data_IF_029040947768
#
_entry.id   IF_029040947768
#
_cell.length_a   1.000
_cell.length_b   1.000
_cell.length_c   1.000
_cell.angle_alpha   90.00
_cell.angle_beta   90.00
_cell.angle_gamma   90.00
#
_symmetry.space_group_name_H-M   'P 1'
#
loop_
_entity.id
_entity.type
_entity.pdbx_description
1 polymer ?
#
# COMPACT_ATOMS: atom_id res chain seq x y z
N UNK A 1 -11.66 0.02 -37.48
CA UNK A 1 -11.56 -0.37 -36.23
C UNK A 1 -9.81 -0.31 -35.71
N UNK A 2 -9.95 0.52 -34.77
CA UNK A 2 -8.75 1.54 -34.52
C UNK A 2 -7.45 0.47 -34.27
N UNK A 3 -6.37 1.68 -34.63
CA UNK A 3 -4.88 0.99 -34.21
C UNK A 3 -4.58 1.14 -32.92
N UNK A 4 -5.22 1.81 -32.01
CA UNK A 4 -4.98 1.96 -30.53
C UNK A 4 -5.46 -0.02 -30.18
N UNK A 5 -6.19 -0.43 -30.62
CA UNK A 5 -6.13 -1.90 -29.92
C UNK A 5 -5.31 -2.96 -30.17
N UNK A 6 -4.32 -2.53 -31.24
CA UNK A 6 -3.53 -3.51 -31.72
C UNK A 6 -1.91 -3.10 -30.66
N UNK A 7 -2.16 -2.42 -30.27
CA UNK A 7 -1.19 -1.71 -29.38
C UNK A 7 -0.60 -2.35 -28.00
N UNK A 8 -2.37 -2.19 -27.13
CA UNK A 8 -2.49 -3.03 -26.03
C UNK A 8 -2.04 -4.30 -26.06
N UNK A 9 -1.87 -4.99 -27.17
CA UNK A 9 -1.75 -6.19 -27.18
C UNK A 9 0.17 -6.97 -27.11
N UNK A 10 0.76 -5.93 -27.92
CA UNK A 10 2.41 -6.17 -28.40
C UNK A 10 2.90 -5.86 -26.94
N UNK A 11 2.25 -5.52 -25.35
CA UNK A 11 3.04 -5.43 -24.10
C UNK A 11 2.75 -5.82 -23.11
N UNK A 12 1.78 -6.99 -22.61
CA UNK A 12 0.79 -7.14 -21.60
C UNK A 12 1.29 -7.00 -20.41
N UNK A 13 2.80 -7.07 -20.10
CA UNK A 13 3.50 -6.91 -18.80
C UNK A 13 2.64 -5.69 -17.96
N UNK A 14 3.66 -4.26 -18.50
CA UNK A 14 3.68 -3.18 -18.54
C UNK A 14 2.26 -2.67 -17.70
N UNK A 15 0.73 -2.47 -18.71
CA UNK A 15 -0.37 -2.35 -17.99
C UNK A 15 -0.63 -3.05 -17.02
N UNK A 16 -0.44 -4.55 -16.71
CA UNK A 16 -0.69 -5.18 -15.61
C UNK A 16 -0.04 -4.93 -14.41
N UNK A 17 1.00 -4.45 -14.68
CA UNK A 17 1.72 -3.99 -13.21
C UNK A 17 1.61 -2.22 -13.32
N UNK A 18 0.87 -1.76 -13.83
CA UNK A 18 0.13 -0.56 -13.46
C UNK A 18 -1.12 -0.67 -12.83
N UNK A 19 -1.71 -1.24 -13.20
CA UNK A 19 -2.78 -2.13 -12.48
C UNK A 19 -2.67 -2.52 -11.14
N UNK A 20 -1.99 -3.14 -11.42
CA UNK A 20 -1.74 -3.73 -9.63
C UNK A 20 -0.52 -2.83 -8.95
N UNK A 21 -0.36 -1.41 -9.36
CA UNK A 21 0.25 -0.30 -7.94
C UNK A 21 -1.37 0.58 -7.95
N UNK A 22 -1.90 0.58 -8.89
CA UNK A 22 -3.27 1.49 -9.09
C UNK A 22 -4.05 0.69 -7.75
N UNK A 23 -4.41 -0.72 -7.74
CA UNK A 23 -4.80 -1.23 -6.84
C UNK A 23 -4.13 -1.20 -5.10
N UNK A 24 -3.07 -0.97 -5.78
CA UNK A 24 -2.49 -0.90 -4.51
C UNK A 24 -2.89 0.45 -3.27
N UNK A 25 -2.27 1.68 -4.72
CA UNK A 25 -2.65 2.72 -4.07
C UNK A 25 -4.25 2.82 -3.53
N UNK A 26 -5.28 2.15 -3.96
CA UNK A 26 -6.66 2.31 -3.60
C UNK A 26 -6.81 1.73 -2.65
N UNK A 27 -6.15 0.26 -2.19
CA UNK A 27 -5.58 -0.03 -0.26
C UNK A 27 -5.03 0.85 0.49
N UNK A 28 -3.85 1.44 -0.24
CA UNK A 28 -3.28 2.27 1.05
C UNK A 28 -4.27 3.39 1.35
N UNK A 29 -5.00 4.23 0.71
CA UNK A 29 -6.05 5.11 0.98
C UNK A 29 -7.00 4.32 2.11
N UNK A 30 -7.50 2.92 1.30
CA UNK A 30 -8.73 2.51 2.02
C UNK A 30 -8.14 2.03 3.38
N UNK A 31 -6.70 1.64 3.62
CA UNK A 31 -6.48 0.82 5.24
C UNK A 31 -5.93 2.38 5.92
N UNK A 32 -5.31 3.67 5.09
CA UNK A 32 -5.33 5.25 5.80
C UNK A 32 -6.62 5.73 6.56
N UNK A 33 -7.47 5.14 5.70
CA UNK A 33 -8.89 6.20 6.24
C UNK A 33 -9.99 5.39 6.68
N UNK A 34 -9.25 3.45 7.09
CA UNK A 34 -10.41 3.02 7.06
C UNK A 34 -10.14 3.16 8.73
N UNK A 35 -11.49 2.84 10.00
CA UNK A 35 -11.58 3.32 11.40
C UNK A 35 -11.49 2.12 12.18
N UNK A 36 -11.20 1.05 11.13
CA UNK A 36 -11.24 -0.50 12.62
C UNK A 36 -9.55 -1.23 11.77
N UNK A 37 -8.60 -0.71 12.62
CA UNK A 37 -7.49 -1.59 12.46
C UNK A 37 -7.14 -2.42 13.26
N UNK A 38 -7.78 -2.22 14.36
CA UNK A 38 -7.99 -3.06 15.87
C UNK A 38 -9.08 -3.02 16.21
N UNK A 39 -10.06 -3.99 16.30
CA UNK A 39 -11.74 -4.10 17.03
C UNK A 39 -11.48 -4.85 18.34
N UNK A 40 -12.50 -4.30 19.44
CA UNK A 40 -12.68 -5.39 20.64
C UNK A 40 -13.94 -4.86 21.15
N UNK A 41 -14.81 -5.30 21.98
CA UNK A 41 -16.07 -5.04 22.81
C UNK A 41 -15.48 -4.10 22.90
N UNK A 42 -16.24 -2.83 23.02
CA UNK A 42 -16.33 -1.88 23.08
C UNK A 42 -15.25 -0.56 23.30
N UNK A 43 -14.46 -1.04 22.05
CA UNK A 43 -12.86 -0.72 21.84
C UNK A 43 -12.61 -0.41 20.02
N UNK A 44 -12.75 0.98 19.30
CA UNK A 44 -11.97 0.74 18.10
C UNK A 44 -10.55 1.54 18.37
N UNK A 45 -10.11 1.12 17.56
CA UNK A 45 -8.77 1.78 17.07
C UNK A 45 -8.19 1.72 15.70
N UNK A 46 -8.35 2.73 14.76
CA UNK A 46 -7.65 3.54 13.98
C UNK A 46 -6.62 3.66 13.93
N UNK A 47 -5.85 3.98 12.37
CA UNK A 47 -4.62 4.79 13.12
C UNK A 47 -4.62 6.46 13.65
N UNK A 48 -5.55 7.13 13.43
CA UNK A 48 -6.04 8.37 13.88
C UNK A 48 -6.18 8.31 14.88
N UNK A 49 -7.45 7.71 15.61
CA UNK A 49 -7.96 7.98 16.44
C UNK A 49 -8.64 6.60 17.33
N UNK A 50 -8.51 6.53 18.60
CA UNK A 50 -8.91 5.60 19.49
C UNK A 50 -10.05 6.01 20.42
N UNK A 51 -11.41 5.24 19.86
CA UNK A 51 -12.16 5.11 20.57
C UNK A 51 -12.98 4.16 21.70
N UNK A 52 -13.51 4.72 22.50
CA UNK A 52 -13.44 3.28 24.01
C UNK A 52 -15.06 3.83 24.03
N UNK A 53 -15.76 2.88 24.41
CA UNK A 53 -17.57 3.04 25.18
C UNK A 53 -17.45 2.61 26.55
N UNK A 54 -17.75 4.08 26.75
CA UNK A 54 -17.69 4.49 28.88
C UNK A 54 -19.10 4.31 28.95
N UNK A 55 -19.66 3.25 29.24
CA UNK A 55 -21.19 2.93 29.21
C UNK A 55 -22.05 3.67 28.94
N UNK A 56 -22.36 3.63 27.85
CA UNK A 56 -23.34 3.67 26.63
C UNK A 56 -23.03 5.35 26.16
N UNK A 57 -21.93 6.06 26.26
CA UNK A 57 -20.97 7.45 25.75
C UNK A 57 -19.75 6.93 24.71
N UNK A 58 -19.60 6.66 23.56
CA UNK A 58 -18.37 6.35 22.49
C UNK A 58 -17.46 7.72 22.60
N UNK A 59 -16.21 7.45 22.97
CA UNK A 59 -15.47 9.01 23.41
C UNK A 59 -14.16 8.35 22.28
N UNK A 60 -13.76 9.27 21.89
CA UNK A 60 -12.67 9.27 20.58
C UNK A 60 -11.28 9.95 21.04
N UNK A 61 -10.44 9.74 21.59
CA UNK A 61 -9.14 10.49 21.39
C UNK A 61 -8.19 10.36 20.44
N UNK A 62 -7.15 10.91 19.91
CA UNK A 62 -6.20 10.92 19.15
C UNK A 62 -5.40 9.68 19.49
N UNK A 63 -4.74 9.42 18.66
CA UNK A 63 -3.80 8.14 18.30
C UNK A 63 -2.14 8.64 18.51
N UNK A 64 -2.26 10.30 17.77
CA UNK A 64 -1.05 11.13 17.83
C UNK A 64 -0.52 11.32 19.03
N UNK A 65 -0.76 10.98 20.11
CA UNK A 65 0.41 11.00 21.37
C UNK A 65 0.97 9.70 21.88
N UNK A 66 1.08 8.88 20.72
CA UNK A 66 1.95 7.60 20.95
C UNK A 66 2.71 8.04 20.26
N UNK A 67 4.22 7.53 20.64
CA UNK A 67 5.51 7.95 19.45
C UNK A 67 5.59 6.53 18.25
N UNK A 68 5.47 5.64 18.47
CA UNK A 68 4.90 4.11 18.03
C UNK A 68 3.84 4.47 17.28
N UNK A 69 2.97 5.23 17.71
CA UNK A 69 1.59 5.27 16.40
C UNK A 69 2.12 6.11 15.97
N UNK A 70 2.55 7.20 15.61
CA UNK A 70 3.22 8.68 14.96
C UNK A 70 4.21 7.80 14.32
N UNK A 71 5.28 7.22 14.43
CA UNK A 71 5.71 6.23 13.68
C UNK A 71 5.64 5.50 12.37
N UNK A 72 4.45 4.37 12.79
CA UNK A 72 3.68 3.70 11.98
C UNK A 72 3.25 4.71 10.80
N UNK A 73 2.53 5.58 11.33
CA UNK A 73 2.20 6.45 10.33
C UNK A 73 2.30 6.74 9.56
N UNK A 74 3.93 7.74 10.23
CA UNK A 74 4.64 8.40 8.93
C UNK A 74 5.61 7.28 8.15
N UNK A 75 5.41 6.06 8.54
CA UNK A 75 6.01 5.02 7.40
C UNK A 75 5.15 4.36 6.68
N UNK A 76 3.41 4.42 6.77
CA UNK A 76 2.70 4.41 6.52
C UNK A 76 2.27 5.13 4.78
N UNK A 77 2.14 6.24 5.49
CA UNK A 77 2.03 8.11 4.45
C UNK A 77 3.35 7.79 3.68
N UNK A 78 4.35 7.55 4.22
CA UNK A 78 5.42 7.59 3.52
C UNK A 78 5.80 7.02 2.27
N UNK A 79 5.37 5.98 2.63
CA UNK A 79 5.15 4.42 1.44
C UNK A 79 4.15 5.13 0.58
N UNK A 80 2.67 5.39 0.69
CA UNK A 80 1.67 5.37 0.20
C UNK A 80 1.91 6.94 -0.72
N UNK A 81 3.35 7.92 -0.33
CA UNK A 81 3.37 8.88 -1.23
C UNK A 81 4.25 8.46 -2.04
N UNK A 82 5.19 7.70 -1.94
CA UNK A 82 6.21 7.34 -2.69
C UNK A 82 5.56 6.57 -3.90
N UNK A 83 4.84 5.66 -3.43
CA UNK A 83 3.65 4.60 -4.69
C UNK A 83 2.86 5.56 -5.54
N UNK A 84 2.45 6.60 -4.78
CA UNK A 84 1.79 7.45 -5.86
C UNK A 84 2.67 8.18 -6.84
N UNK A 85 3.84 9.10 -6.27
CA UNK A 85 5.02 9.12 -7.39
C UNK A 85 5.12 8.11 -8.15
N UNK A 86 5.53 7.07 -7.70
CA UNK A 86 6.00 5.87 -8.61
C UNK A 86 4.69 5.99 -9.93
N UNK A 87 3.76 5.57 -9.35
CA UNK A 87 2.34 5.72 -10.02
C UNK A 87 2.17 6.13 -11.18
N UNK A 88 2.34 7.81 -10.62
CA UNK A 88 2.57 9.13 -11.72
C UNK A 88 3.67 9.00 -12.96
N UNK A 89 4.83 8.59 -12.70
CA UNK A 89 5.89 8.72 -13.43
C UNK A 89 6.03 7.31 -14.04
N UNK A 90 5.64 6.26 -13.85
CA UNK A 90 4.72 5.20 -14.78
C UNK A 90 4.08 5.55 -15.86
N UNK A 91 2.62 6.21 -15.27
CA UNK A 91 2.12 6.86 -16.09
C UNK A 91 2.60 8.01 -17.48
N UNK A 92 3.04 8.74 -16.62
CA UNK A 92 3.51 9.62 -17.86
C UNK A 92 4.32 8.57 -19.02
N UNK A 93 5.50 7.99 -18.46
CA UNK A 93 6.30 7.05 -18.86
C UNK A 93 5.62 6.18 -19.82
N UNK A 94 4.11 6.36 -19.49
CA UNK A 94 3.61 5.12 -20.83
C UNK A 94 2.80 5.61 -21.85
N UNK A 95 2.39 7.00 -21.39
CA UNK A 95 1.70 8.15 -22.22
C UNK A 95 2.79 8.70 -23.07
N UNK A 96 4.26 8.83 -23.19
CA UNK A 96 5.37 9.58 -23.30
C UNK A 96 5.89 8.53 -24.35
N UNK A 97 5.76 7.47 -24.18
CA UNK A 97 6.66 5.98 -24.56
C UNK A 97 8.15 6.28 -24.32
N UNK A 98 8.44 6.55 -23.18
CA UNK A 98 9.66 7.05 -22.95
C UNK A 98 10.65 5.72 -22.41
N UNK A 99 12.06 5.71 -22.12
CA UNK A 99 13.02 4.80 -22.29
C UNK A 99 12.84 3.97 -21.06
N UNK A 100 12.93 2.74 -21.26
CA UNK A 100 13.50 1.41 -20.09
C UNK A 100 14.40 2.08 -18.89
N UNK A 101 15.02 2.90 -18.66
CA UNK A 101 16.02 3.59 -17.48
C UNK A 101 14.45 3.74 -16.55
N UNK A 102 13.48 4.61 -16.58
CA UNK A 102 12.60 5.10 -15.92
C UNK A 102 11.99 3.77 -15.36
N UNK A 103 11.38 3.11 -15.99
CA UNK A 103 10.70 1.66 -15.30
C UNK A 103 11.60 1.06 -14.14
N UNK A 104 12.90 0.98 -14.79
CA UNK A 104 13.82 0.28 -14.05
C UNK A 104 13.66 1.28 -12.71
N UNK A 105 13.84 2.22 -12.36
CA UNK A 105 13.99 3.62 -11.35
C UNK A 105 12.72 3.27 -10.81
N UNK A 106 11.28 3.45 -11.24
CA UNK A 106 10.43 3.59 -10.61
C UNK A 106 10.42 1.88 -9.83
N UNK A 107 10.51 0.75 -10.47
CA UNK A 107 10.37 -0.73 -9.56
C UNK A 107 11.58 -0.09 -8.64
N UNK A 108 12.76 -0.04 -8.23
CA UNK A 108 13.11 0.77 -7.12
C UNK A 108 12.72 1.00 -5.71
N UNK A 109 11.81 2.10 -6.39
CA UNK A 109 11.45 2.83 -5.59
C UNK A 109 10.27 2.31 -4.48
N UNK A 110 9.39 1.69 -5.32
CA UNK A 110 8.64 0.72 -5.80
C UNK A 110 8.88 -0.57 -4.49
N UNK A 111 10.04 -1.14 -4.46
CA UNK A 111 10.71 -2.11 -3.20
C UNK A 111 10.89 -1.16 -2.23
N UNK A 112 11.31 0.50 -2.18
CA UNK A 112 11.55 0.92 -1.05
C UNK A 112 10.07 0.96 -0.54
N UNK A 113 8.81 1.62 -1.35
CA UNK A 113 8.47 1.61 -0.28
C UNK A 113 7.65 0.31 -0.10
N UNK A 114 7.38 -0.68 -0.50
CA UNK A 114 7.05 -1.65 0.45
C UNK A 114 7.95 -1.88 1.68
N UNK A 115 9.09 -1.82 1.42
CA UNK A 115 10.29 -1.87 2.72
C UNK A 115 9.42 -0.97 4.02
N UNK A 116 9.63 0.15 3.53
CA UNK A 116 8.79 0.93 4.88
C UNK A 116 7.32 0.95 5.28
N UNK A 117 6.38 -0.02 4.42
CA UNK A 117 4.76 0.06 4.50
C UNK A 117 4.95 -1.25 5.15
N UNK A 118 5.98 -2.55 5.32
CA UNK A 118 5.95 -3.88 5.76
C UNK A 118 6.71 -3.64 7.34
N UNK A 119 7.37 -2.65 7.53
CA UNK A 119 7.97 -2.41 8.79
C UNK A 119 7.01 -1.23 9.65
N UNK A 120 5.89 -0.73 9.26
CA UNK A 120 5.01 -0.18 9.39
C UNK A 120 3.90 -1.05 10.18
N UNK A 121 3.42 -2.38 9.28
CA UNK A 121 2.49 -2.65 9.52
C UNK A 121 3.24 -4.38 10.90
N UNK A 122 4.52 -4.36 10.49
CA UNK A 122 5.18 -5.63 11.89
C UNK A 122 5.14 -4.51 12.93
N UNK A 123 5.63 -3.43 12.82
CA UNK A 123 6.02 -2.54 14.17
C UNK A 123 4.28 -2.16 14.72
N UNK A 124 3.14 -2.05 14.28
CA UNK A 124 2.10 -2.20 14.72
C UNK A 124 1.61 -3.29 15.49
N UNK A 125 1.42 -4.62 15.13
CA UNK A 125 1.11 -5.18 16.10
C UNK A 125 1.92 -5.67 17.40
N UNK A 126 3.30 -5.71 17.25
CA UNK A 126 4.56 -6.00 18.17
C UNK A 126 4.33 -4.79 19.00
N UNK A 127 4.00 -4.00 19.09
CA UNK A 127 3.84 -2.66 19.63
C UNK A 127 2.46 -2.37 20.77
N UNK A 128 1.37 -3.00 19.91
CA UNK A 128 0.24 -3.00 20.26
C UNK A 128 0.35 -4.55 21.77
N UNK A 129 0.48 -5.35 20.88
CA UNK A 129 0.67 -6.26 22.40
C UNK A 129 1.23 -5.92 22.71
N UNK A 130 2.78 -5.67 23.22
CA UNK A 130 3.39 -4.82 24.39
C UNK A 130 2.65 -3.36 25.55
N UNK A 131 2.13 -2.93 25.03
CA UNK A 131 1.23 -2.20 25.41
C UNK A 131 -0.28 -2.45 26.18
N UNK A 132 -0.48 -3.06 25.45
CA UNK A 132 -2.73 -3.73 25.62
C UNK A 132 -2.67 -5.14 25.96
N UNK A 133 -1.61 -6.23 26.00
CA UNK A 133 -1.94 -7.68 26.69
C UNK A 133 -2.67 -7.53 27.51
N UNK A 134 -3.40 -7.49 28.45
CA UNK A 134 -3.32 -7.71 29.87
C UNK A 134 -4.72 -7.73 30.43
N UNK A 135 -5.81 -7.22 29.33
CA UNK A 135 -7.15 -7.47 29.36
C UNK A 135 -8.08 -7.83 28.46
N UNK A 136 -8.11 -7.89 27.56
CA UNK A 136 -9.25 -8.00 26.89
C UNK A 136 -8.96 -8.54 25.43
N UNK A 137 -9.97 -9.44 24.55
CA UNK A 137 -9.76 -10.18 23.43
C UNK A 137 -9.75 -9.02 22.03
N UNK A 138 -8.44 -8.63 21.55
CA UNK A 138 -8.57 -8.29 20.14
C UNK A 138 -8.26 -8.63 19.00
N UNK A 139 -9.08 -8.56 18.27
CA UNK A 139 -9.71 -8.91 16.85
C UNK A 139 -8.76 -7.73 15.66
N UNK A 140 -7.69 -7.89 14.96
CA UNK A 140 -7.14 -7.33 13.42
C UNK A 140 -8.14 -6.95 12.69
N UNK A 141 -8.96 -6.01 12.21
CA UNK A 141 -9.51 -6.22 11.45
C UNK A 141 -9.60 -5.57 10.04
N UNK A 142 -10.24 -5.18 9.16
CA UNK A 142 -9.88 -5.16 8.08
C UNK A 142 -9.50 -4.19 7.48
N UNK A 143 -9.08 -2.88 7.95
CA UNK A 143 -7.71 -1.96 7.50
C UNK A 143 -6.19 -2.09 7.82
N UNK A 144 -6.00 -3.36 8.80
CA UNK A 144 -4.57 -4.31 8.68
C UNK A 144 -4.42 -4.90 7.79
N UNK A 145 -5.48 -5.81 7.35
CA UNK A 145 -5.69 -6.63 5.80
C UNK A 145 -5.49 -5.59 4.69
N UNK A 146 -5.64 -4.81 4.56
CA UNK A 146 -6.05 -3.79 3.75
C UNK A 146 -4.33 -3.45 3.53
N UNK A 147 -3.93 -2.52 4.43
CA UNK A 147 -2.35 -2.77 4.31
C UNK A 147 -1.83 -3.63 3.88
N UNK A 148 -1.87 -4.78 4.29
CA UNK A 148 -0.89 -6.36 3.86
C UNK A 148 -1.19 -5.87 2.57
N UNK A 149 -2.63 -6.12 1.77
CA UNK A 149 -2.83 -6.56 0.60
C UNK A 149 -2.25 -4.97 -0.27
N UNK A 150 -2.29 -3.98 -0.04
CA UNK A 150 -1.57 -3.23 -0.81
C UNK A 150 0.24 -3.77 -1.02
N UNK A 151 0.68 -3.67 0.38
CA UNK A 151 2.37 -4.18 0.26
C UNK A 151 2.19 -5.41 -1.06
N UNK A 152 1.65 -6.30 -1.45
CA UNK A 152 1.19 -7.47 -1.95
C UNK A 152 1.07 -7.18 -3.07
N UNK A 153 0.30 -6.23 -3.84
CA UNK A 153 -0.08 -5.80 -4.91
C UNK A 153 0.80 -4.39 -5.32
N UNK A 154 1.80 -3.89 -4.65
CA UNK A 154 2.80 -3.31 -4.68
C UNK A 154 4.26 -3.84 -5.06
N UNK A 155 4.43 -4.99 -4.28
CA UNK A 155 5.50 -6.05 -4.65
C UNK A 155 5.53 -6.56 -6.28
N UNK A 156 4.28 -6.92 -6.43
CA UNK A 156 3.83 -7.64 -7.71
C UNK A 156 4.01 -6.69 -8.97
N UNK A 157 3.14 -5.64 -8.61
CA UNK A 157 3.76 -4.21 -9.45
C UNK A 157 4.95 -4.28 -9.89
N UNK A 158 6.12 -4.14 -8.41
CA UNK A 158 7.70 -3.80 -8.60
C UNK A 158 8.14 -4.93 -9.34
N UNK A 159 8.03 -6.36 -8.85
CA UNK A 159 8.40 -7.11 -10.22
C UNK A 159 8.10 -7.46 -11.25
N UNK A 160 7.00 -7.06 -11.90
CA UNK A 160 6.46 -7.06 -12.88
C UNK A 160 6.99 -5.45 -14.27
N UNK A 161 7.48 -4.80 -13.50
CA UNK A 161 8.36 -3.30 -13.63
C UNK A 161 9.79 -3.85 -14.04
N UNK A 162 10.72 -4.70 -13.05
CA UNK A 162 11.63 -5.36 -13.06
C UNK A 162 12.13 -6.47 -14.31
N UNK A 163 10.74 -6.78 -14.70
CA UNK A 163 10.88 -8.63 -15.85
C UNK A 163 11.24 -7.69 -17.26
N UNK A 164 12.43 -8.41 -17.73
CA UNK A 164 12.94 -8.36 -19.34
C UNK A 164 12.19 -8.82 -19.68
N UNK A 165 10.73 -8.32 -20.45
CA UNK A 165 9.91 -9.12 -20.94
C UNK A 165 10.02 -8.33 -22.33
N UNK A 166 11.16 -7.97 -22.65
CA UNK A 166 11.96 -7.25 -24.31
C UNK A 166 12.12 -8.15 -25.02
N UNK A 167 13.25 -9.50 -23.99
CA UNK A 167 13.50 -10.49 -24.67
C UNK A 167 12.61 -11.81 -25.49
N UNK A 168 11.17 -11.67 -24.72
CA UNK A 168 10.41 -12.46 -25.57
C UNK A 168 10.02 -11.66 -26.65
N UNK A 169 9.60 -10.41 -26.78
CA UNK A 169 8.96 -9.61 -27.94
C UNK A 169 10.45 -9.47 -29.33
N UNK A 170 11.43 -9.51 -29.13
CA UNK A 170 12.23 -9.73 -30.27
C UNK A 170 12.48 -11.04 -30.53
N UNK A 171 12.01 -12.13 -30.20
CA UNK A 171 11.63 -13.14 -30.88
C UNK A 171 10.61 -14.15 -31.97
N UNK A 172 9.77 -12.98 -32.05
CA UNK A 172 8.26 -13.23 -32.63
C UNK A 172 8.65 -12.32 -33.92
N UNK A 173 9.29 -11.87 -34.37
CA UNK A 173 9.81 -10.81 -35.82
C UNK A 173 10.99 -11.58 -36.41
#
# INVERSE_FOLDING_TARGET
>A
MSVNELYACERPFKPIALLCVFLALCLDVAALVSPAWVTAEGYALSLWESCTDNTAVWTCVSTLTSDWQIATLVLLLSGASVTLLCFLVAVISLCRGTNRKHYRTVAVFLFTAVVLQTCALVLYPIKFIEYRMLHTYHEFNWGYGLGWGATIFMLGGGILLCLRTDMYEDGMY
#
